data_IF_979067881080
#
_entry.id   IF_979067881080
#
_cell.length_a   1.000
_cell.length_b   1.000
_cell.length_c   1.000
_cell.angle_alpha   90.00
_cell.angle_beta   90.00
_cell.angle_gamma   90.00
#
_symmetry.space_group_name_H-M   'P 1'
#
loop_
_entity.id
_entity.type
_entity.pdbx_description
1 polymer ?
#
# COMPACT_ATOMS: atom_id res chain seq x y z
N UNK A 1 64.51 -12.64 41.91
CA UNK A 1 63.07 -12.35 42.70
C UNK A 1 62.16 -11.98 41.57
N UNK A 2 62.05 -11.86 39.92
CA UNK A 2 61.09 -11.27 39.00
C UNK A 2 60.18 -12.43 38.71
N UNK A 3 61.38 -13.86 38.56
CA UNK A 3 60.75 -15.15 38.19
C UNK A 3 59.54 -15.88 39.11
N UNK A 4 59.78 -15.63 40.37
CA UNK A 4 58.67 -15.76 41.36
C UNK A 4 57.25 -15.51 41.25
N UNK A 5 57.55 -14.19 40.85
CA UNK A 5 55.78 -13.48 40.65
C UNK A 5 55.67 -13.84 39.35
N UNK A 6 56.17 -14.15 37.96
CA UNK A 6 55.29 -14.25 36.89
C UNK A 6 54.75 -15.33 36.93
N UNK A 7 54.78 -16.41 37.84
CA UNK A 7 53.97 -17.86 37.75
C UNK A 7 53.05 -17.71 38.03
N UNK A 8 52.84 -17.09 39.53
CA UNK A 8 51.38 -17.08 39.47
C UNK A 8 50.56 -16.23 38.61
N UNK A 9 51.04 -14.86 38.21
CA UNK A 9 50.67 -13.60 37.55
C UNK A 9 49.93 -14.39 35.70
N UNK A 10 50.83 -15.35 35.36
CA UNK A 10 50.18 -16.32 34.31
C UNK A 10 49.32 -16.95 34.39
N UNK A 11 49.17 -17.26 36.04
CA UNK A 11 47.82 -18.15 36.36
C UNK A 11 46.77 -17.75 36.52
N UNK A 12 47.08 -16.14 36.64
CA UNK A 12 45.54 -15.28 37.23
C UNK A 12 45.32 -14.69 36.08
N UNK A 13 46.13 -14.46 34.89
CA UNK A 13 46.32 -14.01 33.27
C UNK A 13 44.85 -15.36 32.77
N UNK A 14 45.28 -16.25 32.77
CA UNK A 14 45.01 -17.67 32.00
C UNK A 14 43.58 -17.72 32.53
N UNK A 15 43.29 -18.11 33.73
CA UNK A 15 42.10 -17.94 34.44
C UNK A 15 41.00 -16.94 34.59
N UNK A 16 41.76 -15.23 34.11
CA UNK A 16 40.68 -14.14 33.36
C UNK A 16 40.46 -14.40 32.50
N UNK A 17 40.78 -14.98 31.41
CA UNK A 17 40.78 -15.36 30.14
C UNK A 17 39.77 -16.46 29.92
N UNK A 18 39.76 -17.15 30.63
CA UNK A 18 38.64 -18.70 31.03
C UNK A 18 37.35 -18.44 30.70
N UNK A 19 37.45 -17.17 31.84
CA UNK A 19 36.48 -16.45 32.61
C UNK A 19 35.63 -15.30 31.35
N UNK A 20 36.37 -15.10 30.44
CA UNK A 20 35.46 -14.25 29.36
C UNK A 20 35.08 -14.96 28.32
N UNK A 21 33.25 -15.01 28.83
CA UNK A 21 32.64 -15.75 28.22
C UNK A 21 32.76 -14.82 26.48
N UNK A 22 32.95 -15.53 26.03
CA UNK A 22 32.94 -15.27 24.47
C UNK A 22 31.52 -15.68 23.85
N UNK A 23 30.62 -15.01 24.62
CA UNK A 23 29.55 -14.71 23.77
C UNK A 23 29.49 -14.09 21.92
N UNK A 24 29.85 -14.71 21.07
CA UNK A 24 29.99 -14.85 20.00
C UNK A 24 28.30 -14.30 19.55
N UNK A 25 27.86 -12.78 19.59
CA UNK A 25 26.75 -12.95 18.90
C UNK A 25 27.03 -13.05 17.54
N UNK A 26 26.71 -13.75 17.12
CA UNK A 26 25.95 -14.50 15.89
C UNK A 26 25.06 -13.25 15.42
N UNK A 27 25.89 -12.77 14.40
CA UNK A 27 25.00 -11.31 13.78
C UNK A 27 24.31 -12.50 12.74
N UNK A 28 22.93 -12.68 13.09
CA UNK A 28 22.05 -13.15 12.05
C UNK A 28 21.99 -12.58 11.01
N UNK A 29 22.96 -12.61 9.79
CA UNK A 29 23.07 -12.45 8.59
C UNK A 29 22.09 -13.24 8.06
N UNK A 30 20.43 -13.46 8.28
CA UNK A 30 19.70 -14.14 7.58
C UNK A 30 19.66 -13.03 5.97
N UNK A 31 19.76 -14.20 5.21
CA UNK A 31 18.92 -13.38 3.95
C UNK A 31 17.60 -13.27 3.74
N UNK A 32 17.59 -11.75 3.41
CA UNK A 32 16.25 -11.16 3.65
C UNK A 32 15.47 -12.15 1.73
N UNK A 33 15.14 -12.77 2.16
CA UNK A 33 14.22 -13.62 0.32
C UNK A 33 13.71 -12.29 0.09
N UNK A 34 13.91 -12.12 -1.18
CA UNK A 34 13.36 -11.06 -2.05
C UNK A 34 11.83 -11.16 -1.84
N UNK A 35 11.06 -12.03 -1.73
CA UNK A 35 10.02 -12.47 -1.18
C UNK A 35 9.52 -12.12 -0.04
N UNK A 36 10.16 -11.64 0.93
CA UNK A 36 10.10 -10.89 2.44
C UNK A 36 9.81 -9.12 1.74
N UNK A 37 10.46 -8.82 0.76
CA UNK A 37 11.04 -7.33 0.73
C UNK A 37 9.69 -6.74 0.21
N UNK A 38 9.69 -8.07 -1.21
CA UNK A 38 7.85 -8.14 -1.79
C UNK A 38 6.30 -7.77 -1.05
N UNK A 39 6.57 -8.59 0.06
CA UNK A 39 5.69 -8.56 0.91
C UNK A 39 4.76 -7.37 1.69
N UNK A 40 6.53 -6.43 2.51
CA UNK A 40 6.68 -5.82 2.81
C UNK A 40 6.49 -4.43 2.01
N UNK A 41 6.77 -4.38 0.47
CA UNK A 41 6.27 -3.74 0.04
C UNK A 41 4.89 -3.62 -0.33
N UNK A 42 4.06 -4.59 -1.05
CA UNK A 42 2.78 -5.27 -0.76
C UNK A 42 1.70 -4.20 0.18
N UNK A 43 2.28 -5.01 1.41
CA UNK A 43 1.39 -3.98 2.75
C UNK A 43 1.84 -2.50 2.64
N UNK A 44 2.77 -2.18 1.99
CA UNK A 44 2.67 -0.61 2.41
C UNK A 44 1.90 -0.21 1.14
N UNK A 45 1.82 -0.73 -0.10
CA UNK A 45 1.10 -0.56 -1.03
C UNK A 45 -0.23 -0.62 -0.85
N UNK A 46 -1.14 -1.81 -0.20
CA UNK A 46 -2.04 -1.92 0.19
C UNK A 46 -2.42 -0.88 1.62
N UNK A 47 -1.73 -0.57 2.29
CA UNK A 47 -1.99 0.68 2.89
C UNK A 47 -2.01 2.34 2.45
N UNK A 48 -1.35 2.50 1.40
CA UNK A 48 -1.57 3.38 0.62
C UNK A 48 -2.91 3.45 -0.09
N UNK A 49 -2.95 2.95 -0.29
CA UNK A 49 -4.51 2.45 -1.35
C UNK A 49 -5.53 2.45 -0.36
N UNK A 50 -5.75 2.31 0.72
CA UNK A 50 -6.98 2.62 1.58
C UNK A 50 -6.80 3.98 2.20
N UNK A 51 -5.83 4.36 2.75
CA UNK A 51 -5.36 5.97 2.88
C UNK A 51 -6.39 6.96 1.91
N UNK A 52 -5.50 6.46 0.95
CA UNK A 52 -6.09 7.26 -0.35
C UNK A 52 -7.18 7.08 -0.34
N UNK A 53 -8.21 5.91 -0.59
CA UNK A 53 -9.38 5.89 -0.72
C UNK A 53 -10.21 6.69 0.65
N UNK A 54 -10.13 6.76 1.59
CA UNK A 54 -10.51 7.36 2.69
C UNK A 54 -10.22 8.92 2.84
N UNK A 55 -9.71 8.84 2.04
CA UNK A 55 -8.99 10.56 1.84
C UNK A 55 -9.76 11.38 0.69
N UNK A 56 -10.60 10.45 -0.06
CA UNK A 56 -10.75 10.82 -0.98
C UNK A 56 -12.57 12.01 -0.39
N UNK A 57 -12.92 13.22 -0.97
CA UNK A 57 -13.61 13.65 -0.68
C UNK A 57 -15.54 13.30 -0.45
N UNK A 58 -15.35 12.53 -1.33
CA UNK A 58 -16.91 11.64 -1.71
C UNK A 58 -17.11 10.69 -0.62
N UNK A 59 -15.85 10.05 -0.20
CA UNK A 59 -15.83 9.12 0.87
C UNK A 59 -16.25 9.76 1.77
N UNK A 60 -15.56 10.80 2.51
CA UNK A 60 -15.50 11.49 3.33
C UNK A 60 -16.93 12.03 3.95
N UNK A 61 -17.90 12.45 2.82
CA UNK A 61 -19.12 12.70 3.09
C UNK A 61 -19.89 12.31 3.12
N UNK A 62 -19.47 11.17 2.69
CA UNK A 62 -20.69 9.64 2.60
C UNK A 62 -20.28 9.06 4.16
N UNK A 63 -18.80 9.06 4.80
CA UNK A 63 -18.76 8.34 6.48
C UNK A 63 -19.06 9.63 6.73
N UNK A 64 -19.41 11.32 6.91
CA UNK A 64 -20.09 12.06 7.76
C UNK A 64 -21.51 12.16 7.67
N UNK A 65 -21.87 11.61 6.73
CA UNK A 65 -23.46 11.42 6.81
C UNK A 65 -23.84 10.30 7.77
N UNK A 66 -22.93 9.05 7.92
CA UNK A 66 -23.12 7.52 8.45
C UNK A 66 -22.43 7.81 9.98
N UNK A 67 -21.58 9.36 10.09
CA UNK A 67 -21.61 9.82 11.80
C UNK A 67 -20.41 9.30 11.81
N UNK A 68 -19.30 9.08 10.93
CA UNK A 68 -18.11 8.61 11.10
C UNK A 68 -17.09 9.37 10.94
N UNK A 69 -16.18 10.21 11.96
CA UNK A 69 -15.51 10.70 11.38
C UNK A 69 -13.84 10.21 10.79
N UNK A 70 -13.52 11.04 9.39
CA UNK A 70 -12.85 10.81 8.50
C UNK A 70 -10.94 10.40 9.25
N UNK A 71 -10.67 11.64 10.58
CA UNK A 71 -9.21 11.15 11.34
C UNK A 71 -9.54 9.90 12.06
N UNK A 72 -10.43 9.69 12.81
CA UNK A 72 -10.67 8.51 13.87
C UNK A 72 -10.91 7.33 12.25
N UNK A 73 -11.36 7.50 11.69
CA UNK A 73 -10.93 6.11 10.17
C UNK A 73 -9.65 5.38 9.68
N UNK A 74 -8.76 7.18 9.67
CA UNK A 74 -7.13 6.82 9.22
C UNK A 74 -6.90 5.84 10.68
N UNK A 75 -6.82 6.90 11.80
CA UNK A 75 -6.48 6.12 13.17
C UNK A 75 -6.46 4.31 12.96
N UNK A 76 -7.69 4.11 12.63
CA UNK A 76 -7.99 2.98 12.81
C UNK A 76 -7.38 1.71 11.78
N UNK A 77 -7.83 2.45 10.49
CA UNK A 77 -6.60 1.62 9.53
C UNK A 77 -5.03 1.60 10.10
N UNK A 78 -4.53 2.87 10.12
CA UNK A 78 -3.53 2.87 11.15
C UNK A 78 -3.03 1.84 12.17
N UNK A 79 -4.10 1.42 13.05
CA UNK A 79 -4.08 0.30 14.06
C UNK A 79 -4.20 -1.42 13.55
N UNK A 80 -4.95 -1.40 12.04
CA UNK A 80 -4.81 -2.84 11.52
C UNK A 80 -4.25 -3.58 10.80
N UNK A 81 -4.18 -4.76 11.31
CA UNK A 81 -2.80 -5.65 10.95
C UNK A 81 -3.19 -5.87 9.63
N UNK A 82 -1.67 -6.16 9.13
CA UNK A 82 -1.44 -6.33 7.17
C UNK A 82 -1.92 -7.20 6.83
N UNK A 83 -2.38 -8.41 7.41
CA UNK A 83 -3.60 -9.17 7.25
C UNK A 83 -4.64 -8.48 6.62
N UNK A 84 -5.43 -7.70 7.85
CA UNK A 84 -6.61 -7.15 7.90
C UNK A 84 -6.66 -6.55 6.56
N UNK A 85 -5.75 -5.84 6.26
CA UNK A 85 -5.70 -4.49 5.16
C UNK A 85 -5.53 -4.94 3.97
N UNK A 86 -5.02 -6.33 3.70
CA UNK A 86 -4.65 -7.18 2.83
C UNK A 86 -6.36 -7.55 2.04
N UNK A 87 -7.06 -8.00 2.79
CA UNK A 87 -8.59 -8.29 2.71
C UNK A 87 -9.37 -7.28 2.30
N UNK A 88 -9.03 -5.80 2.65
CA UNK A 88 -10.13 -4.84 2.94
C UNK A 88 -9.18 -3.84 1.33
N UNK A 89 -8.27 -4.56 1.47
CA UNK A 89 -7.88 -4.08 -0.05
C UNK A 89 -8.30 -4.43 -1.28
N UNK A 90 -8.49 -6.08 -0.81
CA UNK A 90 -8.55 -7.12 -2.22
C UNK A 90 -10.76 -6.67 -2.22
N UNK A 91 -11.02 -6.26 -1.36
CA UNK A 91 -12.52 -5.97 -0.95
C UNK A 91 -13.12 -4.69 -2.08
N UNK A 92 -11.51 -3.79 -2.02
CA UNK A 92 -11.94 -2.43 -2.98
C UNK A 92 -11.80 -3.10 -4.21
N UNK A 93 -10.62 -3.93 -5.02
CA UNK A 93 -10.57 -4.17 -6.36
C UNK A 93 -12.16 -4.60 -6.63
N UNK A 94 -12.59 -5.62 -5.69
CA UNK A 94 -13.94 -5.85 -6.43
C UNK A 94 -15.42 -5.34 -6.67
N UNK A 95 -15.28 -3.75 -5.60
CA UNK A 95 -16.15 -2.65 -6.04
C UNK A 95 -15.54 -2.15 -7.51
N UNK A 96 -16.69 -1.75 -8.27
CA UNK A 96 -16.49 -1.27 -9.57
C UNK A 96 -15.72 0.00 -9.16
N UNK A 97 -14.54 -0.30 -9.71
CA UNK A 97 -13.81 1.31 -9.21
C UNK A 97 -15.17 2.98 -9.25
N UNK A 98 -15.46 2.89 -8.37
CA UNK A 98 -16.10 4.28 -8.37
C UNK A 98 -15.36 5.99 -8.91
N UNK A 99 -15.62 5.60 -9.52
CA UNK A 99 -15.12 6.76 -10.45
C UNK A 99 -16.98 7.27 -10.17
N UNK A 100 -16.42 8.45 -9.78
CA UNK A 100 -17.41 9.99 -8.88
C UNK A 100 -18.77 9.36 -9.81
N UNK A 101 -19.43 9.53 -8.85
CA UNK A 101 -20.99 9.41 -9.58
C UNK A 101 -21.23 10.80 -10.73
N UNK A 102 -20.28 11.78 -10.62
CA UNK A 102 -20.38 12.96 -11.15
C UNK A 102 -18.98 12.04 -12.97
N UNK A 103 -18.49 11.01 -12.41
CA UNK A 103 -17.71 10.96 -13.66
C UNK A 103 -18.01 9.58 -14.41
N UNK A 104 -19.17 8.96 -13.57
CA UNK A 104 -19.79 7.89 -14.38
C UNK A 104 -20.77 8.61 -15.40
N UNK A 105 -21.23 9.83 -14.94
CA UNK A 105 -22.20 10.38 -15.84
C UNK A 105 -21.46 11.03 -16.89
N UNK A 106 -20.58 11.62 -16.64
CA UNK A 106 -19.39 12.35 -17.46
C UNK A 106 -19.33 11.15 -18.60
N UNK A 107 -18.83 10.24 -17.97
CA UNK A 107 -17.87 8.75 -19.14
C UNK A 107 -19.16 8.18 -19.72
N UNK A 108 -20.27 8.30 -19.35
CA UNK A 108 -21.27 7.75 -19.99
C UNK A 108 -22.13 8.62 -21.32
N UNK A 109 -22.12 10.07 -20.77
CA UNK A 109 -22.59 10.98 -21.91
C UNK A 109 -21.36 11.19 -23.32
N UNK A 110 -20.21 11.14 -22.28
CA UNK A 110 -19.17 11.23 -23.43
C UNK A 110 -19.09 10.03 -24.75
N UNK A 111 -19.34 8.25 -24.03
CA UNK A 111 -19.79 7.50 -24.85
C UNK A 111 -20.96 7.60 -25.66
N UNK A 112 -22.23 8.26 -25.31
CA UNK A 112 -23.27 8.33 -25.70
C UNK A 112 -22.87 9.49 -27.00
N UNK A 113 -22.09 10.42 -26.91
CA UNK A 113 -21.50 11.12 -27.59
C UNK A 113 -20.89 10.71 -28.69
N UNK A 114 -19.88 9.96 -28.53
CA UNK A 114 -19.06 9.25 -29.65
C UNK A 114 -19.94 8.25 -30.33
N UNK A 115 -20.42 7.47 -29.80
CA UNK A 115 -21.30 6.36 -30.50
C UNK A 115 -22.49 7.89 -31.36
N UNK A 116 -23.17 8.76 -31.06
CA UNK A 116 -23.92 9.19 -32.01
C UNK A 116 -23.10 9.77 -32.90
N UNK A 117 -21.96 10.67 -32.53
CA UNK A 117 -21.42 11.20 -33.43
C UNK A 117 -20.70 9.86 -34.95
N UNK A 118 -19.82 9.01 -34.55
CA UNK A 118 -19.59 7.76 -35.37
C UNK A 118 -20.79 7.24 -35.88
N UNK A 119 -22.55 7.10 -35.45
CA UNK A 119 -23.34 6.77 -36.53
C UNK A 119 -24.08 8.02 -37.23
N UNK A 120 -23.36 9.57 -36.90
CA UNK A 120 -23.57 10.56 -37.74
C UNK A 120 -22.95 10.70 -38.92
N UNK A 121 -21.41 10.74 -38.63
CA UNK A 121 -20.70 10.50 -39.46
C UNK A 121 -20.44 8.85 -40.72
N UNK A 122 -21.64 7.97 -40.32
CA UNK A 122 -21.91 7.16 -41.24
C UNK A 122 -23.10 6.84 -41.75
N UNK A 123 -23.70 8.58 -41.53
CA UNK A 123 -24.93 8.62 -42.16
C UNK A 123 -26.16 7.91 -41.57
N UNK A 124 -26.28 7.03 -40.73
CA UNK A 124 -27.29 6.29 -40.38
C UNK A 124 -27.71 7.14 -39.03
N UNK A 125 -27.33 8.25 -38.69
CA UNK A 125 -28.38 9.29 -38.11
C UNK A 125 -28.21 10.67 -38.29
N UNK A 126 -29.15 11.72 -37.92
CA UNK A 126 -28.41 13.10 -38.10
C UNK A 126 -28.80 13.86 -36.64
N UNK A 127 -28.02 14.41 -35.76
CA UNK A 127 -28.38 14.46 -34.36
C UNK A 127 -27.31 15.75 -34.52
N UNK A 128 -26.05 16.12 -34.83
CA UNK A 128 -25.29 16.72 -34.68
C UNK A 128 -25.88 17.91 -36.33
N UNK A 129 -25.83 18.80 -35.95
CA UNK A 129 -26.05 19.64 -37.51
C UNK A 129 -24.38 19.79 -37.81
N UNK A 130 -23.70 19.96 -36.84
CA UNK A 130 -21.97 20.27 -37.66
C UNK A 130 -21.50 18.96 -38.04
N UNK A 131 -21.90 17.02 -38.47
CA UNK A 131 -20.96 16.86 -38.69
C UNK A 131 -21.94 16.34 -40.26
N UNK A 132 -21.13 16.67 -41.07
CA UNK A 132 -21.10 15.65 -42.47
C UNK A 132 -20.75 14.41 -42.61
N UNK A 133 -21.91 13.36 -43.46
CA UNK A 133 -21.35 11.87 -43.41
C UNK A 133 -20.21 11.68 -44.62
N UNK A 134 -19.58 10.77 -44.03
CA UNK A 134 -18.43 10.29 -44.84
C UNK A 134 -18.87 9.47 -45.98
N UNK A 135 -19.00 10.33 -47.81
CA UNK A 135 -19.62 9.81 -48.56
C UNK A 135 -18.94 8.52 -49.16
#
# INVERSE_FOLDING_TARGET
>A
MLQKMIKPMSFFLVFTFLLLDFSVHTAQARMIDTSNVLTAQQTAANRERVSTFLGRDDVQKVMEQHGVDAAEAQKRVASLSDAELAKISQSMEQLPAGGDAIGAIVGAAVFIFVVLLITDLLGLTNVFSFVNPVR
#
